data_IF_685586152301
#
_entry.id   IF_685586152301
#
_cell.length_a   1.000
_cell.length_b   1.000
_cell.length_c   1.000
_cell.angle_alpha   90.00
_cell.angle_beta   90.00
_cell.angle_gamma   90.00
#
_symmetry.space_group_name_H-M   'P 1'
#
loop_
_entity.id
_entity.type
_entity.pdbx_description
1 polymer ?
#
# COMPACT_ATOMS: atom_id res chain seq x y z
N UNK A 1 54.38 -67.72 -3.87
CA UNK A 1 53.63 -66.94 -3.58
C UNK A 1 53.60 -65.38 -3.78
N UNK A 2 53.02 -64.91 -4.49
CA UNK A 2 52.79 -63.51 -4.26
C UNK A 2 51.81 -62.67 -4.03
N UNK A 3 52.49 -61.50 -3.10
CA UNK A 3 51.16 -60.85 -2.09
C UNK A 3 52.07 -59.41 -2.76
N UNK A 4 51.22 -58.65 -3.31
CA UNK A 4 51.22 -57.12 -3.71
C UNK A 4 50.56 -55.91 -3.13
N UNK A 5 51.60 -55.79 -2.33
CA UNK A 5 50.98 -54.36 -1.60
C UNK A 5 50.38 -53.27 -1.90
N UNK A 6 48.75 -53.30 -1.91
CA UNK A 6 48.70 -52.12 -2.60
C UNK A 6 48.52 -50.65 -1.75
N UNK A 7 49.20 -49.33 -2.33
CA UNK A 7 49.27 -48.43 -1.39
C UNK A 7 47.37 -47.41 -1.45
N UNK A 8 47.27 -47.38 -0.93
CA UNK A 8 45.90 -46.31 -1.00
C UNK A 8 46.60 -44.28 -0.97
N UNK A 9 46.57 -44.28 -1.74
CA UNK A 9 46.47 -42.88 -2.12
C UNK A 9 45.82 -41.79 -1.27
N UNK A 10 45.60 -41.14 -0.17
CA UNK A 10 44.82 -40.31 0.29
C UNK A 10 44.42 -39.32 -1.02
N UNK A 11 43.34 -38.69 -1.30
CA UNK A 11 42.83 -37.89 -2.05
C UNK A 11 42.39 -37.12 -0.73
N UNK A 12 43.38 -35.31 -0.28
CA UNK A 12 42.63 -34.76 0.03
C UNK A 12 41.17 -33.68 -0.49
N UNK A 13 40.11 -33.86 -0.18
CA UNK A 13 39.24 -32.83 -0.52
C UNK A 13 39.78 -31.79 -0.16
N UNK A 14 39.99 -30.63 -0.50
CA UNK A 14 39.93 -28.94 -0.61
C UNK A 14 38.18 -28.93 0.07
N UNK A 15 37.82 -28.44 1.10
CA UNK A 15 36.30 -28.10 1.27
C UNK A 15 36.59 -26.58 0.98
N UNK A 16 36.58 -25.77 -0.61
CA UNK A 16 36.01 -24.21 -0.52
C UNK A 16 35.07 -23.94 0.13
N UNK A 17 35.32 -23.24 1.62
CA UNK A 17 34.29 -22.30 2.38
C UNK A 17 33.97 -21.42 1.71
N UNK A 18 33.10 -20.98 0.31
CA UNK A 18 32.61 -19.89 -0.16
C UNK A 18 31.91 -19.20 0.45
N UNK A 19 32.52 -18.41 1.31
CA UNK A 19 31.55 -17.09 1.87
C UNK A 19 31.34 -16.18 0.95
N UNK A 20 29.53 -16.54 0.14
CA UNK A 20 28.92 -15.81 0.12
C UNK A 20 28.97 -14.29 0.99
N UNK A 21 29.56 -13.30 1.12
CA UNK A 21 29.33 -12.36 1.53
C UNK A 21 28.76 -11.21 0.51
N UNK A 22 27.26 -11.63 -0.38
CA UNK A 22 26.92 -10.40 -0.75
C UNK A 22 26.48 -9.52 -0.11
N UNK A 23 26.57 -8.11 -0.50
CA UNK A 23 25.94 -7.19 -0.02
C UNK A 23 24.71 -7.02 -0.65
N UNK A 24 23.30 -7.36 -0.08
CA UNK A 24 22.07 -7.08 -0.37
C UNK A 24 21.93 -5.57 -0.40
N UNK A 25 22.53 -5.19 -1.36
CA UNK A 25 21.73 -3.97 -1.49
C UNK A 25 20.32 -3.90 -2.27
N UNK A 26 19.72 -3.78 -0.46
CA UNK A 26 18.19 -4.34 -1.15
C UNK A 26 17.98 -2.75 -1.62
N UNK A 27 17.47 -2.51 -3.22
CA UNK A 27 17.20 -1.39 -3.62
C UNK A 27 16.03 -0.43 -2.35
N UNK A 28 16.27 0.87 -2.02
CA UNK A 28 15.33 1.36 -1.26
C UNK A 28 14.01 1.55 -2.13
N UNK A 29 13.33 0.27 -1.92
CA UNK A 29 11.73 0.95 -2.52
C UNK A 29 11.58 2.22 -1.91
N UNK A 30 10.95 3.05 -2.15
CA UNK A 30 10.28 4.18 -2.10
C UNK A 30 8.50 4.25 -2.19
N UNK A 31 8.27 3.69 -0.92
CA UNK A 31 6.48 3.89 -1.02
C UNK A 31 6.12 5.20 -1.27
N UNK A 32 5.51 6.01 -1.76
CA UNK A 32 4.82 7.25 -1.73
C UNK A 32 2.94 6.96 -1.45
N UNK A 33 2.81 7.61 -0.89
CA UNK A 33 1.39 8.08 -0.66
C UNK A 33 0.61 8.98 -2.11
N UNK A 34 0.30 8.31 -3.04
CA UNK A 34 0.16 9.14 -4.36
C UNK A 34 -1.59 9.33 -4.05
N UNK A 35 -2.52 8.50 -3.22
CA UNK A 35 -3.61 8.97 -3.44
C UNK A 35 -4.07 8.29 -4.13
N UNK A 36 -5.65 8.23 -4.54
CA UNK A 36 -6.46 7.44 -5.40
C UNK A 36 -6.04 8.14 -6.91
N UNK A 37 -5.74 7.13 -7.68
CA UNK A 37 -5.38 6.77 -8.70
C UNK A 37 -6.52 7.50 -9.64
N UNK A 38 -8.05 7.66 -9.29
CA UNK A 38 -9.14 8.06 -10.02
C UNK A 38 -9.85 9.51 -9.67
N UNK A 39 -8.63 10.23 -8.86
CA UNK A 39 -8.67 11.99 -8.75
C UNK A 39 -8.35 12.29 -9.81
N UNK A 40 -9.25 13.60 -10.32
CA UNK A 40 -8.52 14.08 -11.39
C UNK A 40 -7.62 15.22 -10.51
N UNK A 41 -5.85 14.27 -11.09
CA UNK A 41 -4.95 15.14 -10.50
C UNK A 41 -4.60 16.34 -11.26
N UNK A 42 -4.80 17.39 -10.85
CA UNK A 42 -4.53 18.76 -11.56
C UNK A 42 -4.33 19.20 -12.56
N UNK A 43 -5.38 19.60 -13.57
CA UNK A 43 -5.20 19.99 -15.06
C UNK A 43 -4.14 21.21 -15.36
N UNK A 44 -3.15 20.20 -15.35
CA UNK A 44 -1.57 21.57 -16.38
C UNK A 44 -1.27 22.81 -16.08
N UNK A 45 -2.30 23.59 -14.88
CA UNK A 45 -2.11 25.24 -15.89
C UNK A 45 -1.35 25.36 -13.90
N UNK A 46 -1.89 24.98 -13.24
CA UNK A 46 -1.39 25.39 -11.79
C UNK A 46 -0.74 24.42 -10.85
N UNK A 47 0.56 24.93 -10.43
CA UNK A 47 1.48 24.07 -9.67
C UNK A 47 0.71 23.35 -8.24
N UNK A 48 0.33 21.94 -8.52
CA UNK A 48 0.00 21.30 -7.26
C UNK A 48 1.25 20.84 -6.65
N UNK A 49 2.12 21.88 -6.20
CA UNK A 49 2.91 21.88 -5.24
C UNK A 49 3.07 22.35 -3.72
N UNK A 50 1.58 21.78 -3.33
CA UNK A 50 1.29 21.78 -2.38
C UNK A 50 1.96 20.09 -1.51
N UNK A 51 3.02 19.78 -1.27
CA UNK A 51 3.28 18.30 -0.33
C UNK A 51 2.20 18.67 0.91
N UNK A 52 1.77 17.20 0.75
CA UNK A 52 0.97 16.99 2.18
C UNK A 52 1.76 16.23 2.85
N UNK A 53 2.50 16.93 4.31
CA UNK A 53 3.10 16.01 5.29
C UNK A 53 2.70 15.07 5.04
N UNK A 54 1.17 14.32 5.50
CA UNK A 54 0.71 13.27 5.61
C UNK A 54 1.51 12.12 4.43
N UNK A 55 1.77 12.55 3.60
CA UNK A 55 2.26 11.80 2.31
C UNK A 55 3.81 11.32 2.34
N UNK A 56 4.43 12.31 3.40
CA UNK A 56 6.10 11.69 3.83
C UNK A 56 6.32 10.37 4.35
N UNK A 57 5.41 9.63 4.97
CA UNK A 57 5.62 8.03 5.29
C UNK A 57 6.48 7.88 5.91
N UNK A 58 6.97 8.37 7.22
CA UNK A 58 7.69 8.10 7.95
C UNK A 58 7.93 6.61 8.17
N UNK A 59 9.00 5.55 8.32
CA UNK A 59 9.08 4.45 8.22
C UNK A 59 9.05 4.11 9.72
N UNK A 60 8.65 4.53 10.82
CA UNK A 60 8.25 4.44 12.24
C UNK A 60 6.81 3.97 12.24
N UNK A 61 5.90 4.71 11.14
CA UNK A 61 4.52 4.58 11.55
C UNK A 61 4.13 3.54 10.64
N UNK A 62 4.83 2.41 10.36
CA UNK A 62 4.48 1.57 9.59
C UNK A 62 4.03 0.53 10.49
N UNK A 63 2.81 -0.57 10.33
CA UNK A 63 2.38 -1.69 11.21
C UNK A 63 3.38 -2.50 10.54
N UNK A 64 3.71 -3.16 11.21
CA UNK A 64 4.97 -3.93 11.02
C UNK A 64 4.45 -5.59 10.51
N UNK A 65 4.90 -6.78 10.07
CA UNK A 65 4.24 -7.60 9.52
C UNK A 65 3.77 -8.55 10.22
N UNK A 66 3.93 -8.86 11.39
CA UNK A 66 3.43 -10.07 12.55
C UNK A 66 1.63 -8.89 12.52
N UNK A 67 1.83 -7.62 12.94
CA UNK A 67 0.41 -7.05 13.42
C UNK A 67 -0.40 -7.06 11.81
N UNK A 68 0.13 -6.65 10.64
CA UNK A 68 -0.56 -6.07 9.52
C UNK A 68 -0.70 -7.42 9.06
N UNK A 69 -0.46 -8.89 9.01
CA UNK A 69 -0.80 -9.98 8.48
C UNK A 69 -1.22 -10.55 8.71
N UNK A 70 -1.88 -10.51 10.51
CA UNK A 70 -2.47 -10.51 11.52
C UNK A 70 -4.04 -10.38 10.89
N UNK A 71 -4.09 -9.40 10.27
CA UNK A 71 -5.67 -8.76 10.05
C UNK A 71 -6.56 -9.72 9.03
N UNK A 72 -7.76 -10.05 8.99
CA UNK A 72 -8.53 -10.26 8.34
C UNK A 72 -9.04 -9.72 7.29
N UNK A 73 -9.14 -10.28 6.22
CA UNK A 73 -9.51 -9.40 4.70
C UNK A 73 -10.69 -9.65 4.35
N UNK A 74 -11.53 -8.94 3.63
CA UNK A 74 -12.90 -9.16 2.13
C UNK A 74 -12.41 -10.32 1.36
N UNK A 75 -13.13 -11.03 1.38
CA UNK A 75 -12.77 -12.06 0.59
C UNK A 75 -12.55 -11.87 -0.93
N UNK A 76 -13.91 -11.30 -1.10
CA UNK A 76 -14.39 -11.03 -2.68
C UNK A 76 -13.68 -9.62 -3.42
N UNK A 77 -12.66 -8.53 -2.05
CA UNK A 77 -12.06 -7.93 -2.93
C UNK A 77 -10.40 -7.96 -2.93
N UNK A 78 -9.85 -9.08 -1.51
CA UNK A 78 -8.49 -9.15 -1.64
C UNK A 78 -7.79 -9.62 -2.75
N UNK A 79 -6.61 -9.14 -3.50
CA UNK A 79 -5.81 -9.62 -4.56
C UNK A 79 -4.77 -10.21 -3.82
N UNK A 80 -4.09 -9.64 -3.38
CA UNK A 80 -2.55 -10.21 -2.54
C UNK A 80 -1.84 -9.22 -1.80
N UNK A 81 -0.42 -10.14 -1.39
CA UNK A 81 -0.20 -8.90 -0.58
C UNK A 81 1.29 -8.78 -0.91
N UNK A 82 2.14 -7.74 -1.44
CA UNK A 82 3.43 -7.82 -1.97
C UNK A 82 4.60 -7.36 -0.60
N UNK A 83 5.38 -7.77 -0.23
CA UNK A 83 6.63 -7.28 0.38
C UNK A 83 7.84 -6.34 -0.27
N UNK A 84 7.69 -5.15 0.30
CA UNK A 84 8.55 -4.23 0.25
C UNK A 84 9.37 -3.03 1.35
N UNK A 85 9.95 -3.01 0.84
CA UNK A 85 11.39 -1.88 1.50
C UNK A 85 10.37 -0.60 1.98
N UNK A 86 10.25 -0.01 2.80
CA UNK A 86 10.81 1.67 2.93
C UNK A 86 11.52 1.77 3.86
N UNK A 87 12.56 2.97 3.12
CA UNK A 87 13.98 3.73 4.05
C UNK A 87 14.49 1.93 5.10
N UNK A 88 14.73 1.35 4.29
CA UNK A 88 15.22 -0.53 4.75
C UNK A 88 14.12 -0.67 6.13
N UNK A 89 12.96 -0.12 5.97
CA UNK A 89 11.80 -0.92 6.73
C UNK A 89 10.96 -1.55 6.52
N UNK A 90 10.88 -3.30 6.67
CA UNK A 90 9.94 -4.10 5.77
C UNK A 90 8.45 -3.44 6.07
N UNK A 91 7.49 -3.53 4.51
CA UNK A 91 6.26 -3.03 4.35
C UNK A 91 5.70 -3.91 3.72
N UNK A 92 4.50 -4.72 4.15
CA UNK A 92 3.17 -5.01 3.89
C UNK A 92 2.39 -3.93 2.76
N UNK A 93 2.11 -4.62 1.29
CA UNK A 93 1.30 -3.59 0.78
C UNK A 93 0.22 -4.22 0.21
N UNK A 94 -0.91 -4.39 0.36
CA UNK A 94 -2.00 -5.00 0.57
C UNK A 94 -2.65 -4.51 -0.74
N UNK A 95 -2.99 -5.28 -1.82
CA UNK A 95 -3.60 -5.31 -3.16
C UNK A 95 -5.21 -5.52 -3.22
N UNK A 96 -5.91 -4.61 -3.08
CA UNK A 96 -7.31 -5.21 -2.98
C UNK A 96 -8.42 -4.89 -4.34
N UNK A 97 -9.02 -4.77 -4.89
CA UNK A 97 -9.80 -4.07 -5.94
C UNK A 97 -10.96 -3.40 -5.14
N UNK A 98 -11.85 -2.57 -5.63
CA UNK A 98 -13.20 -2.34 -5.68
C UNK A 98 -14.46 -3.20 -5.59
N UNK A 99 -15.35 -3.31 -4.83
CA UNK A 99 -16.01 -4.45 -5.03
C UNK A 99 -17.18 -4.13 -6.21
N UNK A 100 -17.46 -5.27 -6.76
CA UNK A 100 -18.29 -4.73 -7.89
C UNK A 100 -19.64 -4.21 -7.81
N UNK A 101 -20.27 -4.30 -5.77
CA UNK A 101 -21.51 -3.61 -5.70
C UNK A 101 -20.67 -1.57 -5.99
N UNK A 102 -19.99 -1.89 -5.90
CA UNK A 102 -19.66 -0.10 -5.43
C UNK A 102 -19.00 0.62 -6.78
N UNK A 103 -18.59 -0.28 -7.88
CA UNK A 103 -18.08 -0.14 -9.20
C UNK A 103 -17.90 -1.67 -9.99
N UNK A 104 -18.81 -1.67 -10.97
CA UNK A 104 -18.77 -2.29 -12.31
C UNK A 104 -17.28 -2.78 -12.45
N UNK A 105 -16.31 -2.28 -12.56
CA UNK A 105 -15.05 -2.20 -13.05
C UNK A 105 -13.86 -2.71 -12.09
N UNK A 106 -14.61 -2.54 -10.73
CA UNK A 106 -13.59 -3.40 -9.75
C UNK A 106 -12.17 -2.80 -9.46
N UNK A 107 -11.92 -1.48 -9.32
CA UNK A 107 -10.57 -0.88 -9.89
C UNK A 107 -10.05 -1.36 -8.83
N UNK A 108 -8.53 -1.96 -9.50
CA UNK A 108 -7.09 -2.27 -8.15
C UNK A 108 -6.24 -0.89 -7.61
N UNK A 109 -6.13 -1.94 -6.47
CA UNK A 109 -5.70 -0.44 -5.43
C UNK A 109 -4.56 -0.95 -4.44
N UNK A 110 -3.28 -0.69 -4.33
CA UNK A 110 -2.51 -0.99 -3.02
C UNK A 110 -2.46 -0.24 -1.91
N UNK A 111 -3.04 -0.67 -0.78
CA UNK A 111 -2.61 0.15 0.53
C UNK A 111 -1.83 -0.20 1.66
N UNK A 112 -0.60 0.87 1.71
CA UNK A 112 0.27 0.38 2.95
C UNK A 112 -0.52 0.86 4.54
N UNK A 113 -0.54 0.20 5.49
CA UNK A 113 -0.86 0.38 6.78
C UNK A 113 0.15 1.10 7.81
N UNK A 114 -0.48 1.84 8.26
CA UNK A 114 0.12 3.12 9.48
C UNK A 114 -0.61 3.25 10.37
N UNK A 115 0.29 3.46 11.65
CA UNK A 115 -0.15 3.75 13.18
C UNK A 115 -0.87 5.26 12.84
N UNK A 116 -0.55 6.08 12.09
CA UNK A 116 -0.46 7.21 12.28
C UNK A 116 0.06 8.32 11.18
N UNK A 117 -0.34 9.62 10.89
CA UNK A 117 0.11 10.47 9.74
C UNK A 117 0.05 11.82 10.57
N UNK A 118 1.09 12.52 9.59
CA UNK A 118 0.96 14.50 10.08
C UNK A 118 -0.29 14.54 9.19
N UNK A 119 -1.07 15.15 10.31
CA UNK A 119 -2.70 15.77 10.08
C UNK A 119 -2.24 17.08 9.47
N UNK A 120 -1.38 17.72 9.15
CA UNK A 120 -1.31 19.27 9.40
C UNK A 120 -1.68 19.16 7.27
N UNK A 121 -2.65 19.99 6.46
CA UNK A 121 -3.58 19.94 6.06
C UNK A 121 -4.05 18.71 5.48
N UNK A 122 -4.42 17.84 5.89
CA UNK A 122 -5.27 16.73 5.79
C UNK A 122 -6.62 17.01 6.41
N UNK A 123 -7.72 17.13 5.55
CA UNK A 123 -9.30 17.08 5.98
C UNK A 123 -9.71 15.54 6.25
N UNK A 124 -10.54 15.23 6.89
CA UNK A 124 -11.19 13.84 7.61
C UNK A 124 -12.48 13.91 7.63
N UNK A 125 -13.03 13.23 6.68
CA UNK A 125 -14.70 12.84 6.59
C UNK A 125 -15.04 12.35 6.87
N UNK A 126 -16.33 11.76 7.77
CA UNK A 126 -16.84 10.72 8.52
C UNK A 126 -17.46 10.07 7.60
N UNK A 127 -17.74 8.53 7.55
CA UNK A 127 -17.75 7.45 6.90
C UNK A 127 -19.29 7.42 7.05
N UNK A 128 -20.16 7.50 5.98
CA UNK A 128 -21.89 6.87 6.57
C UNK A 128 -22.00 5.47 6.45
N UNK A 129 -22.34 5.00 8.26
CA UNK A 129 -22.47 4.18 8.67
C UNK A 129 -22.52 2.83 7.60
N UNK A 130 -23.21 3.19 6.64
CA UNK A 130 -23.62 2.12 5.52
C UNK A 130 -22.32 1.24 5.16
N UNK A 131 -21.58 2.39 4.40
CA UNK A 131 -20.52 2.62 3.77
C UNK A 131 -19.17 1.97 4.68
N UNK A 132 -18.89 1.94 6.03
CA UNK A 132 -18.64 1.73 6.89
C UNK A 132 -18.56 0.21 7.29
N UNK A 133 -19.50 -0.10 7.01
CA UNK A 133 -19.84 -1.68 6.87
C UNK A 133 -19.03 -2.80 5.93
N UNK A 134 -18.85 -1.73 5.04
CA UNK A 134 -18.32 -3.01 3.49
C UNK A 134 -16.33 -2.60 3.92
N UNK A 135 -16.21 -3.18 4.70
CA UNK A 135 -14.70 -2.99 5.22
C UNK A 135 -13.91 -4.02 4.99
N UNK A 136 -12.68 -3.71 4.06
CA UNK A 136 -11.84 -4.58 3.62
C UNK A 136 -11.34 -5.54 4.43
N UNK A 137 -11.09 -4.80 6.07
CA UNK A 137 -10.92 -5.33 7.40
C UNK A 137 -11.59 -5.54 7.84
N UNK A 138 -12.20 -6.96 7.82
CA UNK A 138 -13.68 -7.39 8.71
C UNK A 138 -13.90 -6.96 10.07
N UNK A 139 -13.02 -7.37 10.63
CA UNK A 139 -12.72 -6.70 12.38
C UNK A 139 -12.71 -5.25 12.61
N UNK A 140 -12.48 -4.45 11.32
CA UNK A 140 -12.62 -2.84 11.60
C UNK A 140 -13.88 -2.19 10.52
N UNK A 141 -13.73 -0.92 11.19
CA UNK A 141 -14.83 -0.30 10.00
C UNK A 141 -14.14 0.74 9.78
N UNK A 142 -14.15 1.29 8.65
CA UNK A 142 -13.55 2.72 8.22
C UNK A 142 -14.16 3.68 8.34
N UNK A 143 -13.76 4.83 9.22
CA UNK A 143 -14.63 5.84 9.95
C UNK A 143 -13.89 7.17 9.06
N UNK A 144 -13.47 7.26 8.60
CA UNK A 144 -13.17 8.76 7.72
C UNK A 144 -12.55 8.09 6.92
N UNK A 145 -12.96 9.08 5.57
CA UNK A 145 -11.90 9.36 4.35
C UNK A 145 -11.05 10.27 4.65
N UNK A 146 -9.88 10.23 4.19
CA UNK A 146 -8.42 11.20 4.17
C UNK A 146 -8.14 11.86 3.12
N UNK A 147 -8.46 13.15 2.85
CA UNK A 147 -7.82 13.95 2.24
C UNK A 147 -6.63 14.95 2.20
N UNK A 148 -5.99 15.27 1.60
CA UNK A 148 -4.67 16.13 1.78
C UNK A 148 -5.87 17.14 0.79
N UNK A 149 -6.01 18.66 1.52
CA UNK A 149 -6.32 19.91 0.86
C UNK A 149 -4.86 20.57 -0.02
N UNK A 150 -5.35 20.66 -1.24
CA UNK A 150 -4.66 21.26 -2.42
C UNK A 150 -5.43 22.55 -2.81
N UNK A 151 -5.41 23.58 -2.02
CA UNK A 151 -6.21 24.97 -1.76
C UNK A 151 -7.60 25.03 -2.22
N UNK A 152 -8.25 25.65 -2.75
CA UNK A 152 -9.47 26.12 -2.89
C UNK A 152 -10.08 24.67 -4.26
N UNK A 153 -9.20 24.47 -4.79
CA UNK A 153 -9.66 23.78 -6.13
C UNK A 153 -9.94 22.16 -6.31
N UNK A 154 -9.62 21.89 -4.56
CA UNK A 154 -9.49 19.73 -4.78
C UNK A 154 -9.09 19.36 -3.44
N UNK A 155 -9.52 18.16 -3.38
CA UNK A 155 -8.20 17.42 -2.31
C UNK A 155 -8.04 15.82 -2.99
N UNK A 156 -6.96 15.73 -2.80
CA UNK A 156 -6.16 14.51 -2.59
C UNK A 156 -6.67 13.19 -1.74
N UNK A 157 -7.48 12.11 -2.47
CA UNK A 157 -7.76 11.47 -0.93
C UNK A 157 -7.01 10.56 -1.16
N UNK A 158 -6.07 10.47 0.07
CA UNK A 158 -5.25 9.31 0.18
C UNK A 158 -5.35 8.14 1.15
N UNK A 159 -6.58 7.80 1.55
CA UNK A 159 -7.28 6.64 2.12
C UNK A 159 -8.21 6.80 3.62
N UNK A 160 -7.84 5.60 4.62
CA UNK A 160 -9.15 5.83 5.51
C UNK A 160 -8.28 5.59 6.21
N UNK A 161 -8.86 5.69 7.80
CA UNK A 161 -8.88 5.50 8.75
C UNK A 161 -9.67 4.26 9.77
N UNK A 162 -9.60 3.52 10.39
CA UNK A 162 -9.80 2.23 10.75
C UNK A 162 -10.19 2.21 11.93
N UNK A 163 -11.10 1.45 12.64
CA UNK A 163 -11.52 1.84 14.24
C UNK A 163 -12.00 0.06 14.23
N UNK A 164 -11.24 -0.38 14.72
CA UNK A 164 -11.54 -2.25 15.55
C UNK A 164 -13.06 -2.09 15.51
N UNK A 165 -13.62 -2.93 15.42
CA UNK A 165 -15.37 -2.89 16.02
C UNK A 165 -15.38 -4.01 17.05
N UNK A 166 -16.44 -3.35 17.88
CA UNK A 166 -16.44 -4.05 19.13
C UNK A 166 -17.11 -5.47 18.75
N UNK A 167 -16.53 -6.49 19.51
CA UNK A 167 -16.67 -8.51 19.31
C UNK A 167 -15.78 -8.45 18.13
N UNK A 168 -14.42 -7.53 17.79
CA UNK A 168 -13.49 -8.48 16.35
C UNK A 168 -12.96 -9.48 17.21
N UNK A 169 -12.80 -10.64 16.43
CA UNK A 169 -12.36 -11.93 16.64
C UNK A 169 -10.59 -11.90 16.77
N UNK A 170 -10.24 -11.17 16.91
CA UNK A 170 -8.48 -10.52 17.02
C UNK A 170 -8.27 -9.61 17.53
N UNK A 171 -7.28 -9.69 18.45
CA UNK A 171 -6.72 -8.68 19.80
C UNK A 171 -5.58 -7.73 18.93
N UNK A 172 -6.23 -7.18 17.59
CA UNK A 172 -5.43 -6.10 16.68
C UNK A 172 -4.67 -4.99 17.28
N UNK A 173 -4.61 -3.78 16.65
CA UNK A 173 -4.79 -2.33 16.73
C UNK A 173 -5.78 -2.11 17.09
N UNK A 174 -6.13 -0.97 18.08
CA UNK A 174 -7.35 -0.10 18.26
C UNK A 174 -7.98 0.94 16.99
N UNK A 175 -6.75 1.29 16.15
CA UNK A 175 -7.02 1.93 14.96
C UNK A 175 -5.40 1.90 14.13
N UNK A 176 -6.16 1.85 13.00
CA UNK A 176 -4.78 2.36 12.42
C UNK A 176 -5.77 3.33 11.09
N UNK A 177 -4.37 3.74 9.87
CA UNK A 177 -4.91 4.30 9.10
C UNK A 177 -4.54 3.45 8.02
N UNK A 178 -4.92 3.01 6.42
CA UNK A 178 -4.99 3.00 5.10
C UNK A 178 -4.66 3.52 4.57
N UNK A 179 -3.02 3.93 3.76
CA UNK A 179 -3.13 4.95 2.77
C UNK A 179 -2.91 4.49 1.59
N UNK A 180 -3.11 5.22 0.15
CA UNK A 180 -3.54 4.52 -0.74
C UNK A 180 -1.89 4.32 -1.75
N UNK A 181 -1.27 3.75 -1.43
CA UNK A 181 0.62 3.64 -1.80
C UNK A 181 1.27 3.00 -3.14
N UNK A 182 1.73 4.23 -3.60
CA UNK A 182 2.79 3.10 -5.12
C UNK A 182 3.72 2.62 -5.23
N UNK A 183 4.42 1.80 -5.67
CA UNK A 183 5.94 1.94 -5.24
C UNK A 183 6.57 3.04 -6.73
N UNK A 184 7.68 3.37 -5.90
CA UNK A 184 8.53 4.77 -6.99
C UNK A 184 8.13 4.06 -8.50
N UNK A 185 8.48 4.97 -9.50
CA UNK A 185 8.46 4.15 -10.75
C UNK A 185 10.16 3.84 -11.14
N UNK A 186 11.06 4.50 -10.20
CA UNK A 186 12.04 4.63 -10.25
C UNK A 186 12.14 3.07 -10.07
N UNK A 187 11.90 2.19 -8.77
CA UNK A 187 11.84 0.66 -8.40
C UNK A 187 11.15 0.05 -9.87
N UNK A 188 9.93 -0.01 -10.30
CA UNK A 188 8.91 -0.69 -11.41
C UNK A 188 10.19 -0.67 -12.54
N UNK A 189 10.80 -0.03 -13.44
CA UNK A 189 12.01 -0.44 -13.83
C UNK A 189 12.80 -1.31 -13.48
N UNK A 190 13.27 -1.89 -12.65
CA UNK A 190 14.25 -3.11 -12.01
C UNK A 190 13.44 -3.59 -11.74
N UNK A 191 12.16 -3.89 -10.63
CA UNK A 191 11.40 -4.91 -10.87
C UNK A 191 11.12 -5.82 -12.33
N UNK A 192 10.36 -4.60 -13.37
CA UNK A 192 9.83 -4.97 -14.84
C UNK A 192 11.33 -6.04 -15.25
N UNK A 193 12.93 -5.75 -15.15
CA UNK A 193 14.05 -6.53 -15.65
C UNK A 193 13.90 -7.40 -14.79
N UNK A 194 13.34 -7.86 -13.73
CA UNK A 194 13.19 -9.15 -12.79
C UNK A 194 12.52 -9.98 -13.63
N UNK A 195 11.05 -9.65 -13.90
CA UNK A 195 9.64 -10.20 -14.05
C UNK A 195 9.25 -9.70 -16.08
N UNK A 196 10.53 -9.87 -16.85
CA UNK A 196 9.97 -10.53 -18.07
C UNK A 196 9.49 -11.39 -18.14
N UNK A 197 8.01 -11.28 -18.28
CA UNK A 197 6.96 -12.69 -18.30
C UNK A 197 5.88 -12.01 -17.70
N UNK A 198 4.85 -10.68 -18.49
CA UNK A 198 3.42 -10.74 -18.07
C UNK A 198 3.26 -9.28 -18.81
N UNK A 199 2.52 -9.19 -19.68
CA UNK A 199 1.48 -8.16 -20.19
C UNK A 199 1.43 -7.40 -19.19
N UNK A 200 1.17 -6.23 -19.08
CA UNK A 200 0.52 -5.03 -18.36
C UNK A 200 -0.34 -3.89 -19.23
N UNK A 201 -1.55 -4.02 -19.46
CA UNK A 201 -2.33 -2.90 -20.81
C UNK A 201 -2.43 -1.59 -19.36
N UNK A 202 -2.07 -0.76 -20.02
CA UNK A 202 -2.21 0.27 -19.71
C UNK A 202 -3.83 0.72 -19.11
N UNK A 203 -4.57 0.89 -18.33
CA UNK A 203 -5.91 1.30 -17.64
C UNK A 203 -5.95 2.77 -18.06
N UNK A 204 -6.93 3.12 -18.91
CA UNK A 204 -7.37 4.21 -19.34
C UNK A 204 -7.90 5.14 -18.00
N UNK A 205 -7.35 6.71 -17.46
CA UNK A 205 -7.49 7.17 -16.52
C UNK A 205 -8.86 8.10 -17.53
N UNK A 206 -9.82 8.28 -16.51
CA UNK A 206 -11.22 9.36 -16.77
C UNK A 206 -12.37 8.78 -16.65
N UNK A 207 -12.51 8.37 -15.66
CA UNK A 207 -13.89 8.09 -15.12
C UNK A 207 -14.63 8.69 -14.60
N UNK A 208 -15.83 8.71 -13.81
CA UNK A 208 -16.60 9.49 -13.36
C UNK A 208 -16.70 9.09 -11.44
N UNK A 209 -16.80 9.94 -10.56
CA UNK A 209 -16.51 9.69 -9.50
C UNK A 209 -17.35 8.96 -8.50
N UNK A 210 -17.28 7.74 -7.89
CA UNK A 210 -18.31 7.32 -7.50
C UNK A 210 -19.36 8.50 -6.55
N UNK A 211 -20.64 7.91 -6.59
CA UNK A 211 -21.29 8.67 -5.66
C UNK A 211 -21.26 8.99 -4.24
N UNK A 212 -20.52 8.37 -3.54
CA UNK A 212 -20.20 8.27 -2.17
C UNK A 212 -19.06 9.62 -2.41
N UNK A 213 -17.73 9.68 -3.29
CA UNK A 213 -16.82 10.74 -4.08
C UNK A 213 -17.74 12.03 -4.18
N UNK A 214 -18.54 11.80 -4.85
CA UNK A 214 -19.50 13.11 -5.47
C UNK A 214 -19.83 13.84 -4.89
N UNK A 215 -20.63 12.67 -3.47
CA UNK A 215 -21.28 13.41 -2.49
C UNK A 215 -20.13 13.83 -1.10
N UNK A 216 -19.00 13.42 -1.08
CA UNK A 216 -17.99 14.55 -0.18
C UNK A 216 -17.80 15.42 -1.04
N UNK A 217 -17.65 15.67 -2.50
CA UNK A 217 -17.04 16.88 -3.26
C UNK A 217 -18.38 18.32 -2.99
N UNK A 218 -19.58 17.81 -2.70
CA UNK A 218 -20.85 18.45 -2.14
C UNK A 218 -20.69 18.89 -1.36
N UNK A 219 -20.01 18.34 0.01
CA UNK A 219 -20.19 18.62 0.86
C UNK A 219 -18.97 19.55 1.63
N UNK A 220 -18.21 19.98 0.78
CA UNK A 220 -17.17 20.60 0.83
C UNK A 220 -17.56 22.38 0.29
N UNK A 221 -18.16 22.37 -0.43
CA UNK A 221 -19.13 23.69 -1.38
C UNK A 221 -19.99 24.48 -0.58
N UNK A 222 -20.21 23.43 0.47
CA UNK A 222 -21.38 24.44 1.00
C UNK A 222 -20.91 25.40 2.74
N UNK A 223 -19.85 24.63 2.66
CA UNK A 223 -19.09 25.71 3.73
C UNK A 223 -18.24 27.00 3.36
N UNK A 224 -18.88 27.65 2.06
CA UNK A 224 -18.36 29.06 1.57
C UNK A 224 -19.66 29.50 1.89
N UNK A 225 -19.82 30.59 2.81
CA UNK A 225 -20.83 31.10 2.96
C UNK A 225 -20.71 32.08 4.37
#
# INVERSE_FOLDING_TARGET
>A
EAGTKKRRTMLLRKVAVLTFLLPLASALDVLVAEGSPHHQQCDGASHCTTSCPAQALPPHLFLLAPVALGLKRQADTFLRVDAHSHAGVPVSVFHFKQPARLSHLELPFGIALVSGVDERGLMSFAAPPSDAADSWFPDYSWTHVLMCSHGEDGGLHLGWRFVRKPGASWAGPLEFIALIVRPDKSSELEDSRARRGGVGQELAVGIEAPAWMLAMAMATRVRSK
#
